data_IF_263539743726
#
_entry.id   IF_263539743726
#
_cell.length_a   1.000
_cell.length_b   1.000
_cell.length_c   1.000
_cell.angle_alpha   90.00
_cell.angle_beta   90.00
_cell.angle_gamma   90.00
#
_symmetry.space_group_name_H-M   'P 1'
#
loop_
_entity.id
_entity.type
_entity.pdbx_description
1 polymer ?
#
# COMPACT_ATOMS: atom_id res chain seq x y z
N UNK A 1 15.30 -11.64 -8.33
CA UNK A 1 13.61 -10.99 -7.89
C UNK A 1 13.15 -9.71 -7.62
N UNK A 2 11.94 -9.30 -9.14
CA UNK A 2 11.34 -8.38 -8.94
C UNK A 2 10.78 -7.93 -7.70
N UNK A 3 10.54 -6.95 -7.20
CA UNK A 3 9.54 -6.32 -5.84
C UNK A 3 8.39 -6.82 -6.30
N UNK A 4 7.70 -7.04 -5.41
CA UNK A 4 6.18 -7.60 -5.29
C UNK A 4 5.60 -6.39 -4.54
N UNK A 5 4.36 -6.19 -4.80
CA UNK A 5 3.18 -4.37 -4.80
C UNK A 5 2.20 -5.26 -4.97
N UNK A 6 0.79 -4.63 -4.25
CA UNK A 6 -0.42 -4.63 -4.76
C UNK A 6 -0.72 -3.97 -5.76
N UNK A 7 -1.66 -4.39 -6.68
CA UNK A 7 -2.26 -3.63 -7.86
C UNK A 7 -3.74 -3.78 -7.57
N UNK A 8 -4.67 -2.36 -8.14
CA UNK A 8 -5.53 -2.34 -8.56
C UNK A 8 -5.98 -2.40 -9.92
N UNK A 9 -7.00 -3.18 -10.28
CA UNK A 9 -8.22 -2.50 -11.51
C UNK A 9 -9.27 -1.61 -11.51
N UNK A 10 -9.03 -0.25 -11.66
CA UNK A 10 -10.16 0.55 -11.17
C UNK A 10 -10.99 0.58 -12.06
N UNK A 11 -11.11 -0.29 -13.25
CA UNK A 11 -12.21 -0.60 -13.42
C UNK A 11 -13.53 -1.70 -12.59
N UNK A 12 -12.55 -2.60 -12.02
CA UNK A 12 -13.45 -3.78 -11.36
C UNK A 12 -13.87 -3.21 -9.73
N UNK A 13 -13.13 -1.89 -8.99
CA UNK A 13 -13.51 -1.44 -8.14
C UNK A 13 -15.13 -1.13 -8.29
N UNK A 14 -15.55 -1.70 -7.18
CA UNK A 14 -17.26 -1.06 -6.84
C UNK A 14 -16.82 0.24 -5.62
N UNK A 15 -15.88 0.15 -4.86
CA UNK A 15 -16.13 1.43 -3.79
C UNK A 15 -16.11 0.70 -2.32
N UNK A 16 -16.49 -0.97 -2.26
CA UNK A 16 -17.05 -1.27 -1.38
C UNK A 16 -16.21 -1.09 0.58
N UNK A 17 -14.83 -0.77 0.14
CA UNK A 17 -14.10 -0.23 1.13
C UNK A 17 -13.96 -1.72 1.59
N UNK A 18 -14.29 -2.58 1.54
CA UNK A 18 -13.79 -4.14 2.48
C UNK A 18 -12.12 -4.40 2.56
N UNK A 19 -11.58 -4.04 1.68
CA UNK A 19 -9.51 -4.15 1.41
C UNK A 19 -9.11 -3.16 2.69
N UNK A 20 -9.65 -1.69 2.84
CA UNK A 20 -9.88 -0.83 4.04
C UNK A 20 -9.91 -1.86 5.28
N UNK A 21 -11.48 -2.18 5.37
CA UNK A 21 -11.60 -2.67 6.55
C UNK A 21 -11.15 -4.02 6.86
N UNK A 22 -10.56 -4.61 6.05
CA UNK A 22 -10.08 -6.04 6.12
C UNK A 22 -8.13 -5.70 6.74
N UNK A 23 -7.48 -4.28 6.03
CA UNK A 23 -6.09 -4.27 6.46
C UNK A 23 -6.48 -3.24 7.85
N UNK A 24 -7.60 -2.70 8.17
CA UNK A 24 -7.65 -2.41 9.94
C UNK A 24 -7.26 -3.47 10.75
N UNK A 25 -8.65 -4.34 10.28
CA UNK A 25 -8.31 -5.74 11.39
C UNK A 25 -7.36 -6.50 11.29
N UNK A 26 -6.69 -6.87 10.24
CA UNK A 26 -5.15 -7.24 10.40
C UNK A 26 -4.10 -6.28 10.73
N UNK A 27 -4.19 -5.19 11.22
CA UNK A 27 -2.82 -4.20 11.53
C UNK A 27 -3.73 -3.86 13.03
N UNK A 28 -4.86 -4.22 13.53
CA UNK A 28 -5.22 -3.83 14.69
C UNK A 28 -4.52 -3.90 15.67
N UNK A 29 -4.19 -2.38 16.36
CA UNK A 29 -3.20 -2.62 17.65
C UNK A 29 -4.64 -1.82 19.04
N UNK A 30 -4.62 -2.22 20.15
CA UNK A 30 -5.34 -2.05 21.03
C UNK A 30 -4.68 -0.97 21.84
N UNK A 31 -5.12 0.21 21.72
CA UNK A 31 -5.59 1.51 22.27
C UNK A 31 -4.97 2.64 21.24
N UNK A 32 -3.91 2.18 19.90
CA UNK A 32 -3.86 3.03 18.63
C UNK A 32 -5.13 3.13 18.05
N UNK A 33 -4.86 4.52 17.33
CA UNK A 33 -5.70 4.75 16.13
C UNK A 33 -5.54 3.48 15.14
N UNK A 34 -6.71 3.20 14.67
CA UNK A 34 -6.81 2.49 13.56
C UNK A 34 -6.42 3.12 12.50
N UNK A 35 -5.44 2.83 11.24
CA UNK A 35 -5.29 3.59 10.37
C UNK A 35 -5.58 2.26 9.38
N UNK A 36 -6.00 2.31 8.22
CA UNK A 36 -5.64 1.29 6.78
C UNK A 36 -4.34 1.44 6.14
N UNK A 37 -3.45 0.91 5.75
CA UNK A 37 -2.90 1.16 4.99
C UNK A 37 -2.53 1.31 3.71
N UNK A 38 -3.64 1.54 3.07
CA UNK A 38 -4.86 1.71 1.78
C UNK A 38 -5.52 2.56 1.52
N UNK A 39 -6.31 3.18 0.35
CA UNK A 39 -6.86 4.28 0.76
C UNK A 39 -8.07 3.83 -0.54
N UNK A 40 -8.97 3.91 -0.44
CA UNK A 40 -9.87 4.12 -1.49
C UNK A 40 -11.11 5.30 -1.88
N UNK A 41 -10.73 6.28 -3.19
CA UNK A 41 -10.54 7.14 -3.68
C UNK A 41 -12.01 7.37 -4.49
N UNK A 42 -12.66 8.15 -4.63
CA UNK A 42 -13.37 8.59 -5.56
C UNK A 42 -12.67 9.48 -6.97
N UNK A 43 -12.91 9.18 -8.38
CA UNK A 43 -12.09 9.66 -9.46
C UNK A 43 -13.61 10.07 -10.04
N UNK A 44 -13.43 11.24 -10.24
CA UNK A 44 -15.05 12.05 -10.68
C UNK A 44 -16.48 11.50 -9.98
N UNK A 45 -17.40 11.09 -10.55
CA UNK A 45 -18.63 11.19 -9.97
C UNK A 45 -19.17 9.38 -10.57
N UNK A 46 -18.11 8.81 -11.04
CA UNK A 46 -18.61 7.39 -11.41
C UNK A 46 -17.29 6.08 -10.98
N UNK A 47 -16.23 6.51 -11.08
CA UNK A 47 -14.95 5.44 -10.51
C UNK A 47 -14.52 5.73 -9.29
N UNK A 48 -14.16 4.84 -8.65
CA UNK A 48 -13.57 4.83 -7.47
C UNK A 48 -12.01 4.12 -7.44
N UNK A 49 -11.06 4.26 -7.18
CA UNK A 49 -9.97 3.61 -7.38
C UNK A 49 -9.01 3.35 -5.77
N UNK A 50 -8.45 2.45 -5.31
CA UNK A 50 -7.67 1.85 -4.73
C UNK A 50 -6.66 2.53 -4.65
N UNK A 51 -5.84 3.18 -3.94
CA UNK A 51 -4.61 3.78 -3.71
C UNK A 51 -3.92 2.70 -2.52
N UNK A 52 -2.79 2.49 -3.22
CA UNK A 52 -1.77 1.39 -2.84
C UNK A 52 -0.36 1.92 -3.06
N UNK A 53 0.72 1.36 -1.56
CA UNK A 53 1.97 1.25 -1.85
C UNK A 53 2.63 0.37 -2.85
N UNK A 54 3.73 0.69 -3.83
CA UNK A 54 3.88 0.09 -5.10
C UNK A 54 4.69 -0.43 -4.39
N UNK A 55 5.39 -0.82 -3.23
CA UNK A 55 7.23 -0.78 -2.57
C UNK A 55 8.38 -0.58 -3.49
N UNK A 56 8.21 0.70 -4.33
CA UNK A 56 9.05 1.08 -5.37
C UNK A 56 10.79 0.81 -5.44
N UNK A 57 11.05 0.39 -6.41
CA UNK A 57 12.76 0.40 -6.02
C UNK A 57 13.41 1.11 -5.79
N UNK A 58 13.35 2.22 -6.46
CA UNK A 58 13.72 3.82 -6.34
C UNK A 58 13.03 4.32 -5.15
N UNK A 59 12.68 4.27 -4.12
CA UNK A 59 12.18 4.42 -2.95
C UNK A 59 11.81 5.69 -2.43
N UNK A 60 11.11 6.94 -3.26
CA UNK A 60 11.23 8.06 -2.86
C UNK A 60 11.36 8.33 -1.03
N UNK A 61 10.02 7.52 -0.81
CA UNK A 61 10.46 7.51 0.80
C UNK A 61 10.98 7.31 1.97
N UNK A 62 11.80 6.09 1.10
CA UNK A 62 12.57 5.68 1.90
C UNK A 62 14.26 6.86 1.77
N UNK A 63 14.71 7.43 0.57
CA UNK A 63 15.28 8.28 0.47
C UNK A 63 15.29 9.64 1.27
N UNK A 64 14.23 9.75 1.08
CA UNK A 64 13.52 11.25 2.09
C UNK A 64 13.70 10.94 3.22
N UNK A 65 13.95 9.84 3.73
CA UNK A 65 13.60 9.66 5.67
C UNK A 65 14.87 9.93 5.73
N UNK A 66 15.04 10.93 7.05
CA UNK A 66 16.32 11.16 7.34
C UNK A 66 16.65 10.51 8.74
N UNK A 67 15.95 10.03 9.26
CA UNK A 67 16.86 8.83 10.25
C UNK A 67 16.54 7.46 9.91
N UNK A 68 16.53 6.92 8.37
CA UNK A 68 16.04 5.57 7.96
C UNK A 68 14.82 4.28 8.37
N UNK A 69 14.11 5.39 9.57
CA UNK A 69 12.90 4.63 9.67
C UNK A 69 12.13 4.13 8.21
N UNK A 70 12.37 4.41 7.35
CA UNK A 70 11.72 3.65 6.16
C UNK A 70 13.07 3.35 5.01
N UNK A 71 13.41 1.95 4.86
CA UNK A 71 14.55 1.16 4.58
C UNK A 71 14.26 0.17 3.24
N UNK A 72 14.99 -0.13 2.44
CA UNK A 72 14.40 -1.03 1.66
C UNK A 72 15.11 -2.56 2.10
N UNK A 73 14.50 -3.20 2.13
CA UNK A 73 14.29 -4.87 3.01
C UNK A 73 14.11 -5.76 1.65
N UNK A 74 15.39 -6.27 0.97
CA UNK A 74 14.83 -6.91 -0.11
C UNK A 74 14.27 -6.76 -1.07
N UNK A 75 12.66 -7.18 -1.81
CA UNK A 75 12.05 -6.89 -2.98
C UNK A 75 10.80 -5.77 -1.88
N UNK A 76 10.98 -5.41 -1.28
CA UNK A 76 9.89 -4.44 -0.36
C UNK A 76 10.38 -2.50 0.73
N UNK A 77 9.78 -2.18 0.74
CA UNK A 77 10.33 -0.90 1.56
C UNK A 77 9.83 -1.14 2.88
N UNK A 78 10.88 -1.47 3.89
CA UNK A 78 10.61 -1.88 5.17
C UNK A 78 10.23 -0.69 6.24
N UNK A 79 9.74 -0.68 7.41
CA UNK A 79 9.60 0.62 8.44
C UNK A 79 10.21 0.22 9.89
N UNK A 80 11.46 0.49 10.12
CA UNK A 80 11.85 0.59 12.03
C UNK A 80 11.16 1.77 12.30
N UNK A 81 9.77 1.84 12.92
CA UNK A 81 9.07 2.80 14.25
C UNK A 81 9.91 3.35 15.13
N UNK A 82 10.96 1.95 15.24
CA UNK A 82 11.67 2.91 16.77
C UNK A 82 12.61 4.06 15.95
N UNK A 83 13.02 4.51 14.50
CA UNK A 83 13.83 5.30 14.23
C UNK A 83 12.72 6.47 13.72
N UNK A 84 11.21 6.28 13.87
CA UNK A 84 10.84 7.69 13.21
C UNK A 84 10.35 8.58 14.27
N UNK A 85 11.05 10.05 13.90
CA UNK A 85 10.61 11.03 14.10
C UNK A 85 9.29 11.86 14.02
N UNK A 86 8.65 11.26 13.31
CA UNK A 86 7.26 12.35 12.64
C UNK A 86 7.43 13.52 11.40
N UNK A 87 8.92 13.35 10.99
CA UNK A 87 8.78 14.65 10.11
C UNK A 87 7.97 14.60 8.84
N UNK A 88 7.13 13.80 8.41
CA UNK A 88 6.19 13.30 7.35
C UNK A 88 7.27 13.68 6.10
N UNK A 89 8.43 13.57 5.82
CA UNK A 89 9.22 13.99 4.42
C UNK A 89 8.64 12.94 3.76
N UNK A 90 8.70 11.73 4.46
CA UNK A 90 8.10 10.32 3.61
C UNK A 90 6.69 10.41 2.73
N UNK A 91 5.55 11.05 3.41
CA UNK A 91 4.41 11.37 3.14
C UNK A 91 4.12 12.24 2.06
N UNK A 92 5.65 13.40 1.69
CA UNK A 92 5.30 14.21 0.83
C UNK A 92 6.29 13.84 -0.54
N UNK A 93 7.29 12.78 0.03
CA UNK A 93 8.16 11.95 -0.95
C UNK A 93 7.42 10.98 -1.78
N UNK A 94 6.04 10.96 -1.74
CA UNK A 94 5.46 9.28 -2.13
C UNK A 94 4.30 10.24 -2.99
N UNK A 95 4.83 9.64 -4.41
CA UNK A 95 4.15 10.28 -5.57
C UNK A 95 2.57 9.86 -5.81
N UNK A 96 2.35 8.39 -4.93
CA UNK A 96 0.97 7.75 -4.88
C UNK A 96 0.22 8.08 -3.75
N UNK A 97 0.70 8.67 -2.87
CA UNK A 97 0.23 8.87 -1.64
C UNK A 97 -0.13 7.71 -0.29
N UNK A 98 0.62 7.19 -0.62
CA UNK A 98 0.33 5.97 -0.02
C UNK A 98 1.28 5.97 1.19
N UNK A 99 1.51 6.57 2.42
CA UNK A 99 2.25 6.63 3.25
C UNK A 99 1.64 8.09 4.56
N UNK A 100 1.33 7.38 5.37
CA UNK A 100 0.76 8.41 6.45
C UNK A 100 1.52 8.41 7.92
N UNK A 101 1.57 9.12 8.49
CA UNK A 101 2.31 9.22 9.85
C UNK A 101 1.24 9.87 10.95
N UNK A 102 0.48 9.05 11.71
CA UNK A 102 0.03 9.13 12.56
C UNK A 102 0.24 9.63 14.48
N UNK A 103 -0.42 9.79 15.28
CA UNK A 103 0.11 10.52 16.05
C UNK A 103 -0.34 8.54 17.29
N UNK A 104 0.68 8.01 17.73
CA UNK A 104 0.15 6.82 18.55
C UNK A 104 0.21 7.54 19.79
N UNK A 105 -0.43 6.97 21.02
CA UNK A 105 -0.68 7.05 22.10
C UNK A 105 -0.26 6.04 22.73
N UNK A 106 1.00 6.16 23.87
CA UNK A 106 1.66 5.01 24.57
C UNK A 106 0.95 4.88 26.14
N UNK A 107 0.30 4.05 26.73
CA UNK A 107 0.20 4.03 28.05
C UNK A 107 0.97 3.22 28.99
N UNK A 108 1.62 3.88 30.13
CA UNK A 108 2.38 3.34 30.94
C UNK A 108 1.32 2.39 32.24
N UNK A 109 1.80 1.53 32.35
CA UNK A 109 0.94 0.97 33.55
C UNK A 109 1.65 1.39 34.83
N UNK A 110 0.84 1.88 36.01
CA UNK A 110 1.45 1.90 36.85
C UNK A 110 0.20 1.50 38.39
N UNK A 111 0.92 -0.27 38.62
CA UNK A 111 0.33 -0.75 38.99
C UNK A 111 -1.39 -0.89 38.37
N UNK A 112 -2.25 -0.90 38.93
CA UNK A 112 -3.36 -1.13 38.20
C UNK A 112 -3.83 -0.32 37.19
N UNK A 113 -3.59 1.16 37.27
CA UNK A 113 -3.70 2.34 37.11
C UNK A 113 -2.83 2.83 35.49
N UNK A 114 -4.11 2.54 34.25
CA UNK A 114 -2.94 2.89 33.17
C UNK A 114 -3.13 4.44 32.90
N UNK A 115 -2.05 4.94 32.38
CA UNK A 115 -1.93 6.89 32.61
C UNK A 115 -1.30 7.07 31.04
N UNK A 116 -1.35 7.66 30.66
CA UNK A 116 -1.16 8.45 29.34
C UNK A 116 0.36 8.35 29.18
N UNK A 117 1.34 7.86 28.74
CA UNK A 117 3.05 7.89 28.92
C UNK A 117 3.10 8.89 27.13
N UNK A 118 2.31 9.80 26.88
CA UNK A 118 2.71 9.91 25.89
C UNK A 118 2.09 10.30 24.24
N UNK A 119 2.45 10.47 23.40
CA UNK A 119 2.16 11.06 21.86
C UNK A 119 3.29 10.50 21.05
N UNK A 120 3.60 9.38 20.20
CA UNK A 120 4.74 9.34 19.46
C UNK A 120 4.07 9.34 17.68
N UNK A 121 5.09 9.97 17.05
CA UNK A 121 4.63 9.86 15.95
C UNK A 121 5.09 8.62 15.33
N UNK A 122 4.05 7.87 14.05
CA UNK A 122 4.82 6.46 13.80
C UNK A 122 4.04 6.74 12.27
N UNK A 123 5.01 6.24 11.43
CA UNK A 123 4.85 6.06 9.87
C UNK A 123 3.79 4.79 9.77
N UNK A 124 2.96 4.84 8.73
CA UNK A 124 2.17 3.70 8.59
C UNK A 124 2.05 3.79 6.73
N UNK A 125 2.53 2.81 6.68
CA UNK A 125 1.96 2.13 5.29
C UNK A 125 1.93 0.84 4.38
N UNK A 126 1.58 0.09 3.78
CA UNK A 126 1.49 -1.49 3.39
C UNK A 126 2.78 -2.01 3.48
N UNK A 127 2.85 -2.95 4.04
CA UNK A 127 3.72 -4.22 4.84
C UNK A 127 2.99 -5.77 3.92
N UNK A 128 2.31 -5.29 2.76
CA UNK A 128 2.34 -6.41 2.21
C UNK A 128 1.72 -7.40 2.91
N UNK A 129 1.43 -7.64 4.53
CA UNK A 129 1.03 -8.67 5.34
C UNK A 129 1.74 -9.69 5.07
N UNK A 130 3.38 -9.83 4.84
CA UNK A 130 3.98 -10.50 5.15
C UNK A 130 4.26 -11.90 5.88
N UNK A 131 3.79 -11.54 6.71
CA UNK A 131 3.32 -12.86 8.14
C UNK A 131 2.47 -13.38 7.73
N UNK A 132 1.12 -13.42 6.77
CA UNK A 132 -0.05 -14.12 6.41
C UNK A 132 0.69 -15.04 5.64
N UNK A 133 -0.07 -16.36 5.61
CA UNK A 133 0.00 -17.28 4.26
C UNK A 133 -0.26 -16.99 3.17
N UNK A 134 -1.85 -16.60 3.75
CA UNK A 134 -2.05 -16.34 2.63
C UNK A 134 -2.27 -15.12 1.63
N UNK A 135 -1.28 -14.52 1.82
CA UNK A 135 -0.94 -13.01 1.43
C UNK A 135 -2.09 -11.84 1.47
N UNK A 136 -1.94 -10.63 1.05
CA UNK A 136 -1.95 -9.50 1.47
C UNK A 136 -4.24 -9.85 2.02
N UNK A 137 -4.23 -9.03 3.09
CA UNK A 137 -5.55 -9.16 3.61
C UNK A 137 -6.58 -8.15 2.89
N UNK A 138 -6.07 -7.27 2.25
CA UNK A 138 -6.73 -6.29 1.26
C UNK A 138 -7.20 -7.27 0.02
N UNK A 139 -6.05 -8.11 -0.64
CA UNK A 139 -6.53 -8.88 -1.82
C UNK A 139 -7.52 -10.17 -1.27
N UNK A 140 -7.49 -11.01 -0.47
CA UNK A 140 -8.46 -12.04 0.03
C UNK A 140 -9.94 -11.30 0.14
N UNK A 141 -10.03 -10.02 0.70
CA UNK A 141 -11.50 -9.94 1.29
C UNK A 141 -11.69 -8.87 -0.02
N UNK A 142 -11.21 -8.47 -1.17
CA UNK A 142 -11.79 -7.64 -2.32
C UNK A 142 -12.78 -8.72 -3.30
N UNK A 143 -14.02 -8.70 -2.89
CA UNK A 143 -14.89 -9.68 -3.86
C UNK A 143 -15.03 -9.07 -4.94
N UNK A 144 -14.61 -7.63 -5.50
CA UNK A 144 -14.77 -7.91 -6.54
C UNK A 144 -13.67 -8.25 -7.77
N UNK A 145 -12.46 -8.85 -6.72
CA UNK A 145 -11.38 -8.73 -7.61
C UNK A 145 -10.61 -8.29 -8.12
N UNK A 146 -10.79 -6.74 -7.64
CA UNK A 146 -10.60 -5.58 -8.00
C UNK A 146 -8.49 -5.59 -7.85
N UNK A 147 -8.53 -5.92 -6.58
CA UNK A 147 -6.77 -6.25 -6.24
C UNK A 147 -6.09 -7.49 -6.56
N UNK A 148 -4.88 -7.28 -6.96
CA UNK A 148 -4.02 -8.54 -7.24
C UNK A 148 -2.73 -8.19 -6.10
N UNK A 149 -1.76 -9.13 -6.13
CA UNK A 149 -0.63 -9.62 -6.09
C UNK A 149 -0.06 -9.60 -6.52
N UNK A 150 1.08 -8.90 -7.51
CA UNK A 150 1.81 -9.19 -8.47
C UNK A 150 3.63 -8.99 -8.80
N UNK A 151 4.26 -9.62 -8.89
CA UNK A 151 5.67 -9.37 -9.22
C UNK A 151 5.93 -8.32 -10.38
N UNK A 152 7.43 -7.76 -10.13
CA UNK A 152 7.27 -6.98 -11.37
C UNK A 152 7.34 -7.57 -12.73
N UNK A 153 8.29 -9.00 -12.89
CA UNK A 153 8.21 -9.50 -13.73
C UNK A 153 6.52 -9.91 -14.74
N UNK A 154 6.06 -10.25 -13.54
CA UNK A 154 4.72 -10.67 -14.31
C UNK A 154 3.88 -9.21 -14.75
N UNK A 155 4.27 -8.29 -14.23
CA UNK A 155 3.64 -7.06 -14.85
C UNK A 155 4.33 -6.64 -16.07
N UNK A 156 5.62 -6.93 -16.14
CA UNK A 156 6.16 -6.77 -17.66
C UNK A 156 5.48 -7.60 -18.57
N UNK A 157 5.73 -9.29 -18.17
CA UNK A 157 4.68 -9.87 -18.95
C UNK A 157 3.49 -9.37 -19.57
N UNK A 158 2.68 -9.31 -18.19
CA UNK A 158 1.34 -9.04 -19.11
C UNK A 158 1.38 -7.28 -19.88
N UNK A 159 2.26 -6.46 -19.77
CA UNK A 159 2.27 -5.12 -20.63
C UNK A 159 2.52 -5.59 -21.73
N UNK A 160 3.70 -6.49 -22.03
CA UNK A 160 4.48 -7.24 -23.45
C UNK A 160 3.28 -7.62 -24.34
N UNK A 161 2.33 -8.62 -23.39
CA UNK A 161 1.23 -9.23 -24.21
C UNK A 161 0.59 -8.35 -24.73
N UNK A 162 -0.32 -7.09 -23.96
CA UNK A 162 -0.80 -6.04 -24.60
C UNK A 162 -0.69 -5.49 -25.46
N UNK A 163 1.00 -4.75 -25.57
CA UNK A 163 1.64 -4.56 -26.70
C UNK A 163 1.79 -5.43 -28.16
N UNK A 164 1.92 -6.72 -27.71
CA UNK A 164 1.63 -8.03 -28.91
C UNK A 164 -0.02 -7.73 -29.22
N UNK A 165 -1.09 -7.60 -28.62
CA UNK A 165 -2.48 -7.52 -29.25
C UNK A 165 -2.42 -6.42 -29.56
N UNK A 166 -2.05 -5.08 -29.07
CA UNK A 166 -2.35 -4.15 -30.22
C UNK A 166 -1.67 -4.24 -31.10
N UNK A 167 -0.53 -4.43 -31.49
CA UNK A 167 0.28 -4.52 -32.63
C UNK A 167 -0.51 -5.36 -33.76
N UNK A 168 -1.30 -6.54 -33.26
CA UNK A 168 -2.03 -7.91 -33.87
C UNK A 168 -3.01 -6.95 -34.30
N UNK A 169 -3.73 -6.73 -33.66
CA UNK A 169 -5.00 -5.74 -34.49
C UNK A 169 -4.86 -4.28 -35.16
N UNK A 170 -3.92 -3.64 -35.11
CA UNK A 170 -3.42 -2.36 -35.77
C UNK A 170 -3.14 -2.98 -37.38
N UNK A 171 -2.63 -4.24 -37.10
CA UNK A 171 -2.26 -4.90 -38.70
C UNK A 171 -3.65 -5.55 -39.38
N UNK A 172 -4.52 -5.96 -38.75
CA UNK A 172 -5.73 -6.30 -39.18
C UNK A 172 -6.18 -5.22 -39.16
N UNK A 173 -6.35 -4.53 -38.90
CA UNK A 173 -6.97 -2.85 -39.56
C UNK A 173 -6.65 -2.34 -40.49
N UNK A 174 -4.89 -2.53 -40.48
CA UNK A 174 -4.05 -1.94 -42.00
C UNK A 174 -4.77 -2.93 -42.93
N UNK A 175 -5.27 -3.77 -42.82
CA UNK A 175 -5.26 -4.59 -44.02
C UNK A 175 -6.74 -4.06 -44.83
N UNK A 176 -7.83 -3.54 -44.15
CA UNK A 176 -8.90 -3.20 -44.56
C UNK A 176 -8.57 -1.76 -45.43
N UNK A 177 -7.58 -1.51 -45.56
CA UNK A 177 -7.71 0.02 -46.22
C UNK A 177 -6.40 -0.30 -47.73
#
# INVERSE_FOLDING_TARGET
MGSKFVIADPRKCVGCKACMAACLVKHFVPGDVPVARLNVVNVGEDMTAPILCHHCEDAPCAAACPTGALYHDGDRVGVKLSQCIGCRSCVVACPFGAVTVVERYSQAQLGDLSVGAGARAAVVKCDRCIDRKNGPACVEACTSHALMLISQDELDSRVQERRSQAADDANDMAGVF
#
